data_IF_918317228393
#
_entry.id   IF_918317228393
#
_cell.length_a   1.000
_cell.length_b   1.000
_cell.length_c   1.000
_cell.angle_alpha   90.00
_cell.angle_beta   90.00
_cell.angle_gamma   90.00
#
_symmetry.space_group_name_H-M   'P 1'
#
loop_
_entity.id
_entity.type
_entity.pdbx_description
1 polymer ?
#
# COMPACT_ATOMS: atom_id res chain seq x y z
N UNK A 1 -59.97 35.00 -51.09
CA UNK A 1 -58.91 34.80 -51.03
C UNK A 1 -58.20 33.77 -50.25
N UNK A 2 -57.98 33.07 -51.23
CA UNK A 2 -57.15 32.21 -51.78
C UNK A 2 -56.22 31.51 -50.09
N UNK A 3 -55.99 30.41 -50.02
CA UNK A 3 -55.71 29.13 -51.35
C UNK A 3 -55.51 28.22 -50.20
N UNK A 4 -55.53 26.60 -50.05
CA UNK A 4 -55.09 25.30 -50.81
C UNK A 4 -54.21 25.01 -49.74
N UNK A 5 -54.01 23.87 -48.74
CA UNK A 5 -54.67 22.71 -49.27
C UNK A 5 -54.17 21.19 -48.12
N UNK A 6 -55.25 20.29 -48.06
CA UNK A 6 -54.53 18.59 -48.18
C UNK A 6 -53.79 18.53 -46.88
N UNK A 7 -54.55 17.20 -46.47
CA UNK A 7 -54.10 16.08 -46.20
C UNK A 7 -53.14 15.87 -46.31
N UNK A 8 -52.06 15.13 -44.91
CA UNK A 8 -52.10 13.56 -44.71
C UNK A 8 -50.71 13.12 -44.06
N UNK A 9 -50.97 12.07 -42.72
CA UNK A 9 -49.53 11.57 -42.17
C UNK A 9 -48.75 10.51 -43.31
N UNK A 10 -47.83 9.35 -42.62
CA UNK A 10 -47.47 9.44 -41.18
C UNK A 10 -45.97 9.41 -41.66
N UNK A 11 -45.23 8.55 -40.38
CA UNK A 11 -43.86 8.32 -40.23
C UNK A 11 -42.40 8.67 -40.12
N UNK A 12 -41.83 9.03 -38.78
CA UNK A 12 -40.87 8.79 -38.33
C UNK A 12 -40.25 8.47 -36.60
N UNK A 13 -40.12 7.56 -35.98
CA UNK A 13 -38.95 6.97 -35.87
C UNK A 13 -37.83 8.14 -35.14
N UNK A 14 -37.97 7.96 -33.52
CA UNK A 14 -36.41 7.52 -32.57
C UNK A 14 -37.17 7.83 -31.03
N UNK A 15 -36.63 7.16 -30.36
CA UNK A 15 -35.88 7.68 -28.90
C UNK A 15 -37.02 7.44 -28.12
N UNK A 16 -37.35 6.24 -27.49
CA UNK A 16 -37.69 6.99 -25.63
C UNK A 16 -36.95 5.53 -25.04
N UNK A 17 -35.30 6.26 -24.68
CA UNK A 17 -34.51 5.45 -23.70
C UNK A 17 -35.34 4.91 -22.74
N UNK A 18 -35.28 3.81 -22.61
CA UNK A 18 -35.65 3.13 -21.33
C UNK A 18 -34.48 2.91 -21.07
N UNK A 19 -33.72 3.39 -19.71
CA UNK A 19 -33.02 3.20 -18.98
C UNK A 19 -33.34 1.70 -18.34
N UNK A 20 -32.51 0.78 -18.28
CA UNK A 20 -31.95 -0.20 -17.30
C UNK A 20 -31.88 -0.09 -15.83
N UNK A 21 -32.80 -0.55 -15.06
CA UNK A 21 -32.62 -0.35 -13.76
C UNK A 21 -31.71 -0.92 -12.95
N UNK A 22 -30.50 -0.98 -11.84
CA UNK A 22 -29.48 -1.46 -11.42
C UNK A 22 -29.60 -3.14 -11.24
N UNK A 23 -28.94 -3.83 -11.62
CA UNK A 23 -28.92 -5.12 -11.23
C UNK A 23 -27.60 -5.61 -10.51
N UNK A 24 -28.17 -6.11 -9.14
CA UNK A 24 -26.85 -6.90 -8.34
C UNK A 24 -25.31 -7.27 -8.34
N UNK A 25 -24.59 -6.16 -7.83
CA UNK A 25 -23.16 -6.56 -8.02
C UNK A 25 -22.16 -7.96 -7.58
N UNK A 26 -22.97 -8.53 -6.56
CA UNK A 26 -22.19 -9.88 -6.03
C UNK A 26 -21.99 -11.12 -6.66
N UNK A 27 -21.74 -11.32 -7.99
CA UNK A 27 -21.50 -12.92 -8.42
C UNK A 27 -20.65 -11.74 -9.74
N UNK A 28 -19.38 -13.15 -9.36
CA UNK A 28 -18.31 -12.83 -10.70
C UNK A 28 -18.82 -13.17 -12.25
N UNK A 29 -18.09 -12.85 -13.34
CA UNK A 29 -18.90 -13.43 -14.84
C UNK A 29 -18.43 -15.28 -14.41
N UNK A 30 -16.95 -15.45 -13.97
CA UNK A 30 -17.11 -16.63 -13.84
C UNK A 30 -18.21 -17.54 -12.79
N UNK A 31 -18.32 -16.83 -11.97
CA UNK A 31 -19.71 -17.41 -11.28
C UNK A 31 -21.16 -18.07 -12.50
N UNK A 32 -21.50 -16.34 -12.29
CA UNK A 32 -22.47 -16.79 -13.71
C UNK A 32 -22.05 -18.15 -14.51
N UNK A 33 -21.14 -18.26 -15.72
CA UNK A 33 -20.92 -18.80 -16.36
C UNK A 33 -20.55 -20.05 -15.95
N UNK A 34 -20.00 -20.67 -14.57
CA UNK A 34 -20.19 -21.75 -13.71
C UNK A 34 -21.88 -22.13 -13.52
N UNK A 35 -22.66 -21.28 -13.07
CA UNK A 35 -23.76 -21.61 -12.87
C UNK A 35 -24.93 -21.86 -14.10
N UNK A 36 -24.78 -21.25 -15.19
CA UNK A 36 -24.96 -21.45 -16.60
C UNK A 36 -24.77 -22.61 -17.14
N UNK A 37 -23.34 -23.02 -16.96
CA UNK A 37 -22.41 -24.62 -17.40
C UNK A 37 -23.08 -25.65 -16.32
N UNK A 38 -23.16 -25.38 -15.43
CA UNK A 38 -24.06 -26.54 -14.45
C UNK A 38 -25.68 -27.02 -15.03
N UNK A 39 -26.55 -25.91 -15.41
CA UNK A 39 -27.67 -25.85 -16.12
C UNK A 39 -27.74 -26.40 -17.54
N UNK A 40 -26.69 -26.24 -18.21
CA UNK A 40 -26.82 -26.50 -19.55
C UNK A 40 -25.74 -27.81 -19.76
N UNK A 41 -25.26 -28.72 -18.72
CA UNK A 41 -24.90 -29.92 -18.70
C UNK A 41 -23.50 -29.81 -19.23
N UNK A 42 -22.97 -28.43 -19.83
CA UNK A 42 -21.75 -28.23 -20.32
C UNK A 42 -20.56 -27.40 -19.02
N UNK A 43 -19.92 -27.90 -18.29
CA UNK A 43 -19.49 -27.19 -17.45
C UNK A 43 -17.82 -26.44 -18.19
N UNK A 44 -17.73 -25.01 -17.40
CA UNK A 44 -16.89 -23.86 -18.26
C UNK A 44 -15.20 -25.14 -17.77
N UNK A 45 -14.17 -25.36 -18.82
CA UNK A 45 -13.42 -25.73 -18.42
C UNK A 45 -12.25 -24.54 -19.06
N UNK A 46 -11.24 -24.14 -18.13
CA UNK A 46 -10.55 -22.92 -18.49
C UNK A 46 -9.17 -23.58 -18.48
N UNK A 47 -8.48 -23.16 -19.58
CA UNK A 47 -6.73 -23.51 -19.75
C UNK A 47 -6.38 -22.10 -20.13
N UNK A 48 -5.11 -22.44 -19.56
CA UNK A 48 -3.87 -21.62 -19.17
C UNK A 48 -2.81 -21.59 -20.70
N UNK A 49 -3.21 -20.55 -21.73
CA UNK A 49 -2.31 -20.99 -22.60
C UNK A 49 -0.77 -20.36 -22.55
N UNK A 50 -0.87 -18.43 -22.45
CA UNK A 50 0.24 -18.29 -22.22
C UNK A 50 0.38 -17.49 -20.89
N UNK A 51 1.51 -17.37 -20.62
CA UNK A 51 2.14 -16.57 -18.91
C UNK A 51 3.46 -15.78 -19.72
N UNK A 52 3.36 -14.75 -20.31
CA UNK A 52 4.55 -13.95 -21.33
C UNK A 52 4.41 -12.60 -20.06
N UNK A 53 5.61 -11.54 -20.29
CA UNK A 53 5.61 -10.12 -19.31
C UNK A 53 6.64 -10.18 -18.66
N UNK A 54 7.24 -9.10 -18.37
CA UNK A 54 8.11 -9.00 -17.48
C UNK A 54 7.73 -8.88 -16.00
N UNK A 55 8.55 -9.41 -14.93
CA UNK A 55 8.39 -9.33 -13.62
C UNK A 55 7.36 -8.65 -12.92
N UNK A 56 7.75 -7.24 -13.22
CA UNK A 56 6.76 -5.86 -12.75
C UNK A 56 6.09 -6.36 -13.72
N UNK A 57 5.68 -6.57 -15.49
CA UNK A 57 4.47 -6.59 -15.63
C UNK A 57 3.81 -7.90 -16.19
N UNK A 58 3.10 -8.95 -15.47
CA UNK A 58 2.73 -9.90 -16.18
C UNK A 58 1.46 -10.05 -16.60
N UNK A 59 1.83 -10.53 -18.02
CA UNK A 59 0.68 -10.98 -18.70
C UNK A 59 0.17 -12.61 -19.16
N UNK A 60 -1.08 -12.78 -18.66
CA UNK A 60 -1.81 -13.54 -18.79
C UNK A 60 -2.82 -13.93 -19.61
N UNK A 61 -2.60 -15.30 -20.40
CA UNK A 61 -3.84 -15.72 -21.35
C UNK A 61 -4.94 -16.79 -21.10
N UNK A 62 -5.53 -16.91 -20.72
CA UNK A 62 -7.00 -18.20 -20.59
C UNK A 62 -7.59 -18.19 -21.64
N UNK A 63 -7.95 -19.49 -22.20
CA UNK A 63 -9.13 -19.82 -22.76
C UNK A 63 -10.48 -20.17 -21.64
N UNK A 64 -11.29 -20.12 -21.85
CA UNK A 64 -12.23 -20.96 -21.54
C UNK A 64 -13.60 -21.96 -22.36
N UNK A 65 -13.74 -23.06 -22.52
CA UNK A 65 -14.76 -23.80 -23.34
C UNK A 65 -16.06 -24.20 -22.52
N UNK A 66 -16.95 -24.09 -23.00
CA UNK A 66 -18.78 -24.47 -22.14
C UNK A 66 -19.06 -25.27 -23.69
N UNK A 67 -19.25 -26.49 -23.75
CA UNK A 67 -19.98 -27.41 -24.53
C UNK A 67 -19.09 -26.77 -26.31
N UNK A 68 -19.93 -26.20 -27.07
CA UNK A 68 -19.21 -25.91 -28.29
C UNK A 68 -18.47 -24.15 -28.40
N UNK A 69 -18.72 -23.54 -27.44
CA UNK A 69 -18.41 -22.13 -27.39
C UNK A 69 -16.98 -22.01 -26.69
N UNK A 70 -16.18 -21.02 -27.59
CA UNK A 70 -14.03 -21.22 -26.67
C UNK A 70 -14.67 -19.73 -26.91
N UNK A 71 -13.86 -19.32 -26.22
CA UNK A 71 -13.49 -17.85 -25.41
C UNK A 71 -12.22 -17.65 -24.76
N UNK A 72 -11.25 -16.47 -25.26
CA UNK A 72 -9.96 -16.19 -24.61
C UNK A 72 -10.09 -15.15 -24.06
N UNK A 73 -9.42 -14.76 -22.84
CA UNK A 73 -9.42 -14.08 -21.97
C UNK A 73 -7.91 -13.34 -21.54
N UNK A 74 -7.66 -12.31 -21.30
CA UNK A 74 -5.96 -11.29 -20.87
C UNK A 74 -6.12 -10.98 -19.73
N UNK A 75 -4.52 -10.75 -19.03
CA UNK A 75 -4.82 -9.86 -17.95
C UNK A 75 -4.09 -10.06 -17.35
N UNK A 76 -3.27 -8.92 -16.56
CA UNK A 76 -2.34 -8.53 -15.25
C UNK A 76 -2.33 -9.38 -14.57
N UNK A 77 -3.12 -10.47 -14.53
CA UNK A 77 -3.44 -11.72 -13.26
C UNK A 77 -4.20 -12.61 -13.97
N UNK A 78 -3.63 -13.90 -12.95
CA UNK A 78 -4.32 -15.35 -13.66
C UNK A 78 -6.19 -15.79 -13.24
N UNK A 79 -5.95 -14.33 -12.40
CA UNK A 79 -8.41 -13.96 -11.98
C UNK A 79 -8.25 -13.57 -13.23
N UNK A 80 -7.74 -11.92 -13.55
CA UNK A 80 -8.17 -10.83 -14.49
C UNK A 80 -8.35 -11.88 -15.88
N UNK A 81 -7.52 -12.92 -16.31
CA UNK A 81 -7.58 -13.52 -17.64
C UNK A 81 -8.78 -14.38 -17.92
N UNK A 82 -8.86 -15.03 -16.59
CA UNK A 82 -10.00 -15.97 -16.59
C UNK A 82 -11.48 -15.20 -16.35
N UNK A 83 -10.87 -14.02 -15.66
CA UNK A 83 -12.83 -13.02 -15.44
C UNK A 83 -13.04 -12.74 -17.12
N UNK A 84 -12.51 -12.02 -17.51
CA UNK A 84 -12.72 -11.23 -19.17
C UNK A 84 -12.50 -12.72 -20.13
N UNK A 85 -12.16 -13.77 -19.93
CA UNK A 85 -12.18 -14.86 -20.81
C UNK A 85 -13.64 -15.64 -20.53
N UNK A 86 -14.18 -15.75 -19.13
CA UNK A 86 -15.51 -15.84 -18.66
C UNK A 86 -16.97 -14.75 -18.88
N UNK A 87 -16.51 -13.52 -19.01
CA UNK A 87 -17.23 -12.37 -19.77
C UNK A 87 -17.54 -12.64 -20.97
N UNK A 88 -16.77 -12.74 -22.28
CA UNK A 88 -16.38 -12.85 -23.39
C UNK A 88 -17.61 -14.50 -23.52
N UNK A 89 -17.25 -15.02 -23.03
CA UNK A 89 -18.10 -16.15 -23.01
C UNK A 89 -19.48 -15.96 -22.68
N UNK A 90 -19.96 -15.40 -22.26
CA UNK A 90 -21.01 -14.82 -21.62
C UNK A 90 -22.04 -14.22 -22.31
N UNK A 91 -21.15 -12.95 -22.89
CA UNK A 91 -21.78 -12.31 -24.15
C UNK A 91 -21.80 -12.78 -25.35
N UNK A 92 -21.10 -13.88 -25.56
CA UNK A 92 -21.55 -14.84 -27.00
C UNK A 92 -22.71 -15.64 -26.46
N UNK A 93 -23.25 -16.11 -25.56
CA UNK A 93 -24.12 -17.11 -25.41
C UNK A 93 -25.44 -16.16 -24.97
N UNK A 94 -25.64 -14.85 -24.50
CA UNK A 94 -26.54 -14.22 -24.49
C UNK A 94 -27.24 -14.35 -23.58
N UNK A 95 -26.34 -15.06 -22.46
CA UNK A 95 -26.86 -14.93 -21.40
C UNK A 95 -27.63 -13.68 -20.21
N UNK A 96 -29.17 -13.63 -20.29
CA UNK A 96 -29.54 -12.48 -19.12
C UNK A 96 -29.50 -13.12 -18.03
N UNK A 97 -28.91 -12.63 -16.45
CA UNK A 97 -29.16 -13.31 -15.42
C UNK A 97 -30.23 -13.53 -15.28
N UNK A 98 -31.72 -13.64 -15.46
CA UNK A 98 -33.05 -13.67 -15.44
C UNK A 98 -33.66 -14.97 -15.08
N UNK A 99 -33.77 -16.00 -14.48
CA UNK A 99 -34.18 -16.93 -14.29
C UNK A 99 -33.77 -17.89 -12.97
N UNK A 100 -35.08 -18.17 -11.82
CA UNK A 100 -35.49 -18.78 -10.72
C UNK A 100 -34.27 -19.50 -10.15
N UNK A 101 -34.34 -18.45 -8.67
CA UNK A 101 -34.07 -19.24 -7.48
C UNK A 101 -34.38 -21.26 -7.21
N UNK A 102 -33.76 -21.81 -7.01
CA UNK A 102 -33.36 -22.63 -6.02
C UNK A 102 -32.00 -22.74 -5.18
N UNK A 103 -32.35 -24.03 -4.29
CA UNK A 103 -30.57 -23.93 -3.20
C UNK A 103 -29.70 -25.01 -3.44
N UNK A 104 -28.92 -25.44 -2.17
CA UNK A 104 -28.10 -26.86 -1.79
C UNK A 104 -26.64 -26.59 -2.48
N UNK A 105 -26.04 -26.47 -1.79
CA UNK A 105 -24.25 -27.13 -1.46
C UNK A 105 -23.59 -27.54 -2.82
N UNK A 106 -22.71 -26.61 -2.94
CA UNK A 106 -21.13 -27.42 -3.41
C UNK A 106 -19.83 -27.20 -2.49
N UNK A 107 -19.75 -28.78 -2.38
CA UNK A 107 -18.22 -29.02 -1.86
C UNK A 107 -16.94 -28.46 -1.84
N UNK A 108 -16.60 -27.97 -1.04
CA UNK A 108 -14.85 -28.34 -0.84
C UNK A 108 -14.03 -28.33 -1.85
N UNK A 109 -12.79 -27.01 -1.81
CA UNK A 109 -11.93 -26.96 -2.58
C UNK A 109 -11.61 -25.86 -3.95
N UNK A 110 -10.37 -24.99 -3.77
CA UNK A 110 -9.55 -24.40 -2.79
C UNK A 110 -9.14 -23.25 -3.74
N UNK A 111 -8.46 -22.93 -2.44
CA UNK A 111 -7.17 -21.27 -3.16
C UNK A 111 -7.87 -20.33 -4.06
N UNK A 112 -8.41 -19.14 -3.56
CA UNK A 112 -8.32 -17.77 -3.68
C UNK A 112 -7.10 -17.06 -2.91
N UNK A 113 -6.00 -17.08 -3.30
CA UNK A 113 -5.19 -16.06 -3.00
C UNK A 113 -5.57 -14.69 -3.68
N UNK A 114 -6.30 -14.01 -2.51
CA UNK A 114 -6.71 -12.61 -2.68
C UNK A 114 -5.68 -11.75 -2.66
N UNK A 115 -5.16 -10.97 -3.60
CA UNK A 115 -4.68 -9.81 -3.87
C UNK A 115 -5.49 -8.88 -3.58
N UNK A 116 -5.74 -7.89 -2.33
CA UNK A 116 -6.59 -6.66 -2.14
C UNK A 116 -5.15 -5.92 -1.95
N UNK A 117 -5.68 -4.91 -3.16
CA UNK A 117 -4.39 -3.76 -2.80
C UNK A 117 -6.00 -2.69 -1.85
N UNK A 118 -6.02 -3.27 -0.63
CA UNK A 118 -6.38 -2.73 0.75
C UNK A 118 -5.27 -2.65 1.81
N UNK A 119 -4.75 -1.54 2.18
CA UNK A 119 -4.08 -1.33 3.39
C UNK A 119 -3.83 -2.60 4.29
N UNK A 120 -2.98 -3.43 4.16
CA UNK A 120 -2.59 -4.42 5.16
C UNK A 120 -2.40 -4.18 6.63
N UNK A 121 -3.26 -4.28 7.07
CA UNK A 121 -3.09 -3.82 8.57
C UNK A 121 -1.79 -4.55 9.41
N UNK A 122 -1.82 -5.96 8.60
CA UNK A 122 -0.81 -6.82 9.16
C UNK A 122 0.49 -6.01 8.56
N UNK A 123 0.86 -5.82 7.26
CA UNK A 123 2.06 -5.34 6.98
C UNK A 123 2.35 -3.74 7.66
N UNK A 124 1.51 -3.08 7.66
CA UNK A 124 1.40 -1.94 8.18
C UNK A 124 2.11 -1.92 9.79
N UNK A 125 1.64 -2.82 10.69
CA UNK A 125 1.89 -2.82 11.85
C UNK A 125 3.32 -3.57 11.90
N UNK A 126 3.76 -4.64 10.86
CA UNK A 126 5.11 -5.26 10.49
C UNK A 126 6.07 -3.87 10.36
N UNK A 127 5.85 -2.56 9.57
CA UNK A 127 6.49 -1.54 9.34
C UNK A 127 6.73 -0.69 10.15
N UNK A 128 5.64 -0.70 11.17
CA UNK A 128 5.76 0.19 12.05
C UNK A 128 6.78 -0.32 12.83
N UNK A 129 6.73 -1.61 13.82
CA UNK A 129 7.56 -2.80 14.56
C UNK A 129 9.30 -2.05 13.94
N UNK A 130 9.30 -2.53 12.53
CA UNK A 130 10.47 -2.31 11.86
C UNK A 130 11.26 -1.04 12.68
N UNK A 131 10.38 -0.11 11.97
CA UNK A 131 10.93 1.83 12.23
C UNK A 131 10.77 1.74 13.30
N UNK A 132 10.33 1.35 14.38
CA UNK A 132 10.37 1.96 16.01
C UNK A 132 11.77 1.25 16.20
N UNK A 133 11.88 0.17 15.75
CA UNK A 133 13.32 -1.28 16.19
C UNK A 133 12.76 -2.15 17.25
N UNK A 134 11.58 -2.25 16.80
CA UNK A 134 10.60 -3.20 17.69
C UNK A 134 10.77 -4.70 17.25
N UNK A 135 10.54 -5.79 17.94
CA UNK A 135 10.57 -6.84 17.89
C UNK A 135 9.52 -7.46 16.87
N UNK A 136 9.80 -7.72 15.99
CA UNK A 136 8.11 -8.33 14.68
C UNK A 136 6.96 -8.92 15.58
N UNK A 137 6.24 -7.97 15.22
CA UNK A 137 5.44 -9.18 15.72
C UNK A 137 4.64 -10.30 15.44
N UNK A 138 4.00 -11.01 16.81
CA UNK A 138 4.21 -12.94 16.65
C UNK A 138 2.70 -12.76 16.21
N UNK A 139 1.66 -13.91 15.68
CA UNK A 139 0.76 -13.94 15.58
C UNK A 139 0.37 -14.97 16.41
N UNK A 140 -0.61 -15.65 16.48
CA UNK A 140 -0.90 -16.98 17.30
C UNK A 140 -2.41 -17.50 17.05
N UNK A 141 -2.68 -18.46 16.34
CA UNK A 141 -3.97 -18.96 16.52
C UNK A 141 -4.61 -19.37 18.05
N UNK A 142 -5.24 -18.95 18.53
CA UNK A 142 -5.64 -19.85 19.88
C UNK A 142 -7.05 -20.66 19.49
N UNK A 143 -8.33 -20.23 18.94
CA UNK A 143 -9.36 -21.17 18.87
C UNK A 143 -10.01 -21.34 17.34
N UNK A 144 -10.37 -22.31 17.17
CA UNK A 144 -10.93 -22.29 15.52
C UNK A 144 -12.95 -23.14 16.28
N UNK A 145 -13.63 -22.13 16.33
CA UNK A 145 -14.73 -22.66 16.63
C UNK A 145 -16.35 -22.32 15.37
N UNK A 146 -17.19 -22.73 15.48
CA UNK A 146 -18.29 -22.61 14.88
C UNK A 146 -18.81 -23.53 13.52
N UNK A 147 -20.00 -23.42 13.06
CA UNK A 147 -19.58 -24.61 11.91
C UNK A 147 -19.32 -24.75 10.83
N UNK A 148 -18.88 -25.76 9.88
CA UNK A 148 -18.08 -25.53 8.74
C UNK A 148 -18.66 -24.69 7.59
N UNK A 149 -19.55 -23.88 7.43
CA UNK A 149 -20.25 -22.86 7.15
C UNK A 149 -19.99 -21.57 7.63
N UNK A 150 -19.84 -21.48 9.00
CA UNK A 150 -19.35 -19.91 10.00
C UNK A 150 -18.42 -20.34 10.85
N UNK A 151 -17.22 -20.62 10.61
CA UNK A 151 -15.88 -20.94 11.17
C UNK A 151 -15.45 -19.38 11.72
N UNK A 152 -15.28 -19.34 12.60
CA UNK A 152 -14.71 -18.14 13.80
C UNK A 152 -13.24 -18.90 13.88
N UNK A 153 -12.02 -18.03 13.80
CA UNK A 153 -10.37 -17.71 14.22
C UNK A 153 -10.54 -17.11 15.03
N UNK A 154 -9.93 -17.50 16.54
CA UNK A 154 -9.24 -16.38 17.22
C UNK A 154 -7.80 -16.37 16.87
N UNK A 155 -7.21 -14.94 16.81
CA UNK A 155 -5.82 -14.88 16.59
C UNK A 155 -5.47 -13.61 17.56
N UNK A 156 -4.13 -13.90 18.07
CA UNK A 156 -3.68 -12.93 19.56
C UNK A 156 -2.38 -12.55 18.52
N UNK A 157 -2.34 -11.36 18.53
CA UNK A 157 -0.93 -10.51 18.19
C UNK A 157 -0.29 -9.89 19.51
N UNK A 158 0.75 -10.44 19.23
CA UNK A 158 1.58 -9.80 20.55
C UNK A 158 2.85 -9.38 19.63
N UNK A 159 3.15 -7.83 20.16
CA UNK A 159 3.83 -6.85 20.13
C UNK A 159 4.68 -6.43 21.03
N UNK A 160 6.11 -6.46 21.69
CA UNK A 160 6.53 -5.53 23.35
C UNK A 160 5.86 -6.34 24.16
N UNK A 161 5.19 -5.57 25.08
CA UNK A 161 4.74 -5.67 25.98
C UNK A 161 3.23 -5.83 26.12
N UNK A 162 2.89 -5.43 24.60
CA UNK A 162 1.26 -5.62 24.47
C UNK A 162 1.12 -7.01 23.60
N UNK A 163 -0.40 -7.43 24.45
CA UNK A 163 -0.84 -8.43 23.09
C UNK A 163 -2.33 -8.10 22.96
N UNK A 164 -2.90 -8.51 21.79
CA UNK A 164 -4.50 -7.94 21.41
C UNK A 164 -4.85 -9.74 20.75
N UNK A 165 -6.25 -9.65 20.68
CA UNK A 165 -7.60 -10.90 20.73
C UNK A 165 -7.85 -10.00 19.72
N UNK A 166 -7.67 -10.98 18.59
CA UNK A 166 -9.59 -10.63 17.51
C UNK A 166 -9.52 -11.98 16.66
N UNK A 167 -11.20 -11.94 16.17
CA UNK A 167 -11.80 -12.81 15.29
C UNK A 167 -12.19 -12.64 14.11
N UNK A 168 -12.36 -13.50 13.66
CA UNK A 168 -12.26 -13.56 11.80
C UNK A 168 -13.31 -14.68 11.59
N UNK A 169 -13.21 -14.58 10.41
CA UNK A 169 -14.51 -16.22 9.55
C UNK A 169 -12.65 -16.98 8.99
N UNK A 170 -11.53 -16.39 8.77
CA UNK A 170 -10.81 -17.18 8.67
C UNK A 170 -9.63 -16.60 9.24
N UNK A 171 -8.18 -17.53 8.98
CA UNK A 171 -7.15 -17.06 9.53
C UNK A 171 -6.41 -16.03 9.08
N UNK A 172 -6.84 -15.36 8.00
CA UNK A 172 -6.21 -14.52 7.54
C UNK A 172 -6.91 -13.26 7.92
N UNK A 173 -7.94 -12.80 7.94
CA UNK A 173 -8.88 -12.46 8.33
C UNK A 173 -9.06 -11.91 9.92
N UNK A 174 -8.62 -13.15 10.63
CA UNK A 174 -8.64 -13.35 11.88
C UNK A 174 -6.89 -11.96 12.47
N UNK A 175 -6.07 -12.62 11.57
CA UNK A 175 -5.01 -12.12 11.51
C UNK A 175 -4.70 -10.28 11.38
N UNK A 176 -5.78 -10.13 10.50
CA UNK A 176 -5.80 -8.45 9.66
C UNK A 176 -6.48 -7.84 11.20
N UNK A 177 -7.66 -8.43 11.50
CA UNK A 177 -8.39 -7.59 12.96
C UNK A 177 -7.41 -7.72 14.04
N UNK A 178 -6.45 -8.76 14.40
CA UNK A 178 -5.78 -8.66 15.30
C UNK A 178 -4.53 -7.15 15.27
N UNK A 179 -4.07 -7.36 14.50
CA UNK A 179 -3.33 -5.95 13.92
C UNK A 179 -4.12 -4.61 14.12
N UNK A 180 -5.25 -4.91 13.47
CA UNK A 180 -5.96 -3.34 13.27
C UNK A 180 -6.24 -3.07 15.07
N UNK A 181 -6.77 -4.23 15.82
CA UNK A 181 -6.73 -3.74 17.07
C UNK A 181 -5.19 -3.46 18.08
N UNK A 182 -4.50 -3.88 17.42
CA UNK A 182 -3.05 -3.62 17.97
C UNK A 182 -2.45 -2.40 17.47
N UNK A 183 -2.60 -2.25 16.37
CA UNK A 183 -2.46 -0.49 15.84
C UNK A 183 -3.21 0.25 16.51
N UNK A 184 -4.59 0.28 16.46
CA UNK A 184 -5.31 1.45 17.84
C UNK A 184 -5.14 1.47 19.07
N UNK A 185 -4.56 0.40 19.60
CA UNK A 185 -3.96 0.42 21.20
C UNK A 185 -2.70 0.69 21.03
N UNK A 186 -1.72 1.16 20.36
CA UNK A 186 -0.76 1.24 19.99
C UNK A 186 -0.67 3.50 20.40
N UNK A 187 -2.15 3.50 18.97
CA UNK A 187 -2.53 5.37 18.97
C UNK A 187 -2.89 5.41 20.43
N UNK A 188 -3.70 4.82 21.00
CA UNK A 188 -4.31 5.04 22.00
C UNK A 188 -3.23 5.19 23.43
N UNK A 189 -2.18 4.72 23.92
CA UNK A 189 -1.53 4.66 24.49
C UNK A 189 -0.24 5.51 24.18
N UNK A 190 -0.30 6.24 22.71
CA UNK A 190 0.48 7.14 22.85
C UNK A 190 0.18 8.69 23.33
N UNK A 191 -1.21 8.80 23.37
CA UNK A 191 -1.57 9.93 24.04
C UNK A 191 -2.01 11.13 22.69
N UNK A 192 -1.82 11.51 21.79
CA UNK A 192 -1.86 12.21 20.18
C UNK A 192 -1.91 11.62 19.17
N UNK A 193 -3.22 11.81 18.75
CA UNK A 193 -4.09 11.50 17.32
C UNK A 193 -2.95 11.46 16.64
N UNK A 194 -1.71 11.67 16.38
CA UNK A 194 -0.38 11.75 15.55
C UNK A 194 0.28 10.66 15.59
N UNK A 195 -0.30 9.54 15.29
CA UNK A 195 1.04 8.58 15.11
C UNK A 195 1.23 8.78 14.04
N UNK A 196 2.44 9.98 13.77
CA UNK A 196 2.85 9.84 12.56
C UNK A 196 3.28 9.27 11.37
N UNK A 197 2.07 8.57 10.57
CA UNK A 197 1.98 7.76 10.03
C UNK A 197 2.74 7.69 8.61
N UNK A 198 3.75 9.06 8.39
CA UNK A 198 4.64 8.86 7.78
C UNK A 198 6.34 8.77 8.61
N UNK A 199 6.91 7.38 7.95
CA UNK A 199 7.80 7.30 8.06
C UNK A 199 9.00 8.35 8.38
N UNK A 200 9.19 8.90 10.01
CA UNK A 200 10.57 9.72 9.42
C UNK A 200 11.30 9.82 8.24
N UNK A 201 11.42 10.75 7.35
CA UNK A 201 12.31 10.28 6.46
C UNK A 201 13.66 10.41 6.46
N UNK A 202 14.19 8.86 6.23
CA UNK A 202 15.22 8.17 6.80
C UNK A 202 16.50 7.92 5.42
N UNK A 203 17.43 8.21 5.36
CA UNK A 203 18.28 7.92 4.44
C UNK A 203 19.50 6.96 4.94
N UNK A 204 20.04 5.83 4.43
CA UNK A 204 21.19 5.07 4.84
C UNK A 204 22.27 6.17 3.90
N UNK A 205 23.42 5.95 4.72
CA UNK A 205 24.62 6.58 4.58
C UNK A 205 25.12 5.96 2.67
N UNK A 206 25.03 4.92 2.54
CA UNK A 206 25.12 4.48 1.46
C UNK A 206 24.09 5.52 0.06
N UNK A 207 23.43 5.72 0.62
CA UNK A 207 22.46 6.44 -0.47
C UNK A 207 23.38 7.86 -0.77
N UNK A 208 23.50 8.67 0.47
CA UNK A 208 24.46 9.94 0.33
C UNK A 208 25.56 9.74 -0.36
N UNK A 209 25.98 8.44 -0.71
CA UNK A 209 27.65 8.43 -0.95
C UNK A 209 27.07 7.82 -2.56
N UNK A 210 26.53 7.56 -2.46
CA UNK A 210 26.21 7.20 -4.52
C UNK A 210 25.44 8.36 -5.09
N UNK A 211 25.03 9.31 -4.02
CA UNK A 211 24.10 10.02 -4.61
C UNK A 211 24.98 11.36 -5.64
N UNK A 212 24.55 11.91 -6.30
CA UNK A 212 25.00 12.89 -7.66
C UNK A 212 24.18 14.56 -7.68
N UNK A 213 23.49 14.39 -6.81
CA UNK A 213 22.87 15.62 -6.70
C UNK A 213 23.61 16.91 -6.27
N UNK A 214 22.98 17.69 -6.31
CA UNK A 214 23.81 18.82 -6.37
C UNK A 214 24.50 19.15 -5.34
N UNK A 215 23.81 19.68 -3.79
CA UNK A 215 24.55 19.72 -2.53
C UNK A 215 25.22 18.96 -1.82
N UNK A 216 25.10 17.82 -2.14
CA UNK A 216 25.84 16.75 -1.67
C UNK A 216 27.59 16.80 -2.49
N UNK A 217 27.79 17.06 -3.81
CA UNK A 217 28.54 17.42 -4.60
C UNK A 217 29.06 18.78 -4.11
N UNK A 218 28.29 19.87 -3.87
CA UNK A 218 29.04 21.40 -3.59
C UNK A 218 29.58 20.94 -2.18
N UNK A 219 29.31 20.10 -1.38
CA UNK A 219 29.67 19.76 0.15
C UNK A 219 31.09 19.28 -0.14
N UNK A 220 31.04 18.01 -1.09
CA UNK A 220 32.16 17.27 -1.32
C UNK A 220 33.45 18.42 -1.92
N UNK A 221 32.69 19.51 -2.51
CA UNK A 221 33.73 20.34 -3.53
C UNK A 221 34.28 21.68 -2.68
N UNK A 222 33.73 21.85 -1.95
CA UNK A 222 33.48 23.09 -0.90
C UNK A 222 34.15 22.74 0.62
N UNK A 223 35.22 23.56 1.25
CA UNK A 223 36.04 23.71 2.44
C UNK A 223 34.92 23.94 3.53
N UNK A 224 34.92 23.13 4.00
CA UNK A 224 33.29 23.55 5.42
C UNK A 224 33.91 25.19 6.43
N UNK A 225 35.38 25.63 6.05
CA UNK A 225 36.11 26.46 7.06
C UNK A 225 35.83 27.84 6.38
N UNK A 226 34.58 28.59 5.79
CA UNK A 226 34.29 29.57 5.59
C UNK A 226 33.47 30.67 6.50
N UNK A 227 34.33 31.68 6.61
CA UNK A 227 33.61 32.87 8.12
C UNK A 227 32.10 32.84 7.40
N UNK A 228 31.71 32.87 8.61
CA UNK A 228 29.81 33.97 8.54
C UNK A 228 29.09 32.79 7.34
N UNK A 229 29.02 31.58 7.60
CA UNK A 229 28.51 30.64 7.12
C UNK A 229 26.92 30.22 7.67
N UNK A 230 26.10 30.33 7.13
CA UNK A 230 24.90 29.65 7.80
C UNK A 230 24.66 28.41 7.44
N UNK A 231 25.41 27.43 8.11
CA UNK A 231 25.69 26.00 7.82
C UNK A 231 23.72 25.06 8.16
N UNK A 232 23.33 26.13 8.60
CA UNK A 232 22.06 25.54 9.08
C UNK A 232 20.93 25.53 7.41
N UNK A 233 21.05 26.53 7.35
CA UNK A 233 20.65 26.72 5.95
C UNK A 233 20.91 25.32 4.68
N UNK A 234 22.64 25.35 4.84
CA UNK A 234 23.15 24.38 3.79
C UNK A 234 22.98 22.80 4.21
N UNK A 235 22.72 22.88 5.74
CA UNK A 235 21.91 21.28 6.08
C UNK A 235 20.56 21.25 5.89
N UNK A 236 19.87 21.96 5.78
CA UNK A 236 18.02 21.72 5.48
C UNK A 236 18.28 21.65 4.19
N UNK A 237 19.13 22.26 3.30
CA UNK A 237 19.17 22.23 1.78
C UNK A 237 19.27 20.13 1.09
N UNK A 238 20.69 19.95 2.28
CA UNK A 238 20.96 18.88 2.05
C UNK A 238 19.88 18.28 2.63
N UNK A 239 19.24 18.33 3.43
CA UNK A 239 18.03 17.01 4.44
C UNK A 239 17.22 17.03 3.60
N UNK A 240 16.68 18.03 2.86
CA UNK A 240 15.30 18.09 1.48
C UNK A 240 16.03 17.45 0.52
N UNK A 241 16.88 17.35 -0.09
CA UNK A 241 17.77 16.48 -1.16
C UNK A 241 17.83 15.17 -1.30
N UNK A 242 17.87 14.78 -0.07
CA UNK A 242 18.34 13.29 0.28
C UNK A 242 17.29 13.21 1.06
N UNK A 243 16.34 13.32 1.05
CA UNK A 243 15.03 13.26 1.84
C UNK A 243 15.55 12.83 3.43
N UNK A 244 16.13 13.13 3.98
CA UNK A 244 16.26 12.72 5.56
C UNK A 244 15.88 14.32 6.63
N UNK A 245 15.45 13.97 8.00
CA UNK A 245 14.56 15.14 8.68
C UNK A 245 16.36 15.63 9.75
N UNK A 246 16.28 16.72 10.20
CA UNK A 246 17.68 16.85 10.92
C UNK A 246 16.33 17.77 12.40
N UNK A 247 16.70 17.51 13.51
CA UNK A 247 16.35 17.70 14.67
C UNK A 247 17.55 18.41 15.64
N UNK A 248 16.85 19.32 16.22
CA UNK A 248 17.88 20.27 17.06
C UNK A 248 17.62 20.16 18.65
N UNK A 249 18.51 19.85 19.40
CA UNK A 249 18.48 19.86 20.84
C UNK A 249 19.09 20.79 21.44
N UNK A 250 18.70 21.51 22.35
CA UNK A 250 19.35 22.58 23.05
C UNK A 250 19.97 21.81 24.53
N UNK A 251 21.04 22.03 24.51
CA UNK A 251 21.22 21.76 26.38
C UNK A 251 21.25 23.12 27.27
N UNK A 252 20.86 22.91 28.10
CA UNK A 252 20.06 24.20 29.18
C UNK A 252 21.78 23.78 30.04
N UNK A 253 22.30 23.14 29.89
CA UNK A 253 23.46 22.76 30.85
C UNK A 253 24.79 23.65 29.97
N UNK A 254 25.32 24.65 30.26
CA UNK A 254 26.65 24.91 29.78
C UNK A 254 27.64 24.36 30.03
N UNK A 255 28.53 24.44 29.44
CA UNK A 255 30.18 24.00 29.22
C UNK A 255 31.04 24.33 30.30
N UNK A 256 31.78 23.54 30.99
CA UNK A 256 32.71 23.99 32.16
C UNK A 256 33.48 25.29 31.40
N UNK A 257 33.17 25.95 29.96
CA UNK A 257 33.71 27.02 29.57
C UNK A 257 32.67 28.14 29.38
N UNK A 258 31.66 28.00 29.96
CA UNK A 258 30.27 28.86 30.05
C UNK A 258 29.69 29.39 28.58
N UNK A 259 29.92 27.54 27.71
CA UNK A 259 29.49 27.99 26.61
C UNK A 259 28.08 27.07 26.19
N UNK A 260 27.11 27.63 25.34
CA UNK A 260 25.48 26.97 24.85
C UNK A 260 26.38 25.47 24.22
N UNK A 261 25.07 25.13 24.32
CA UNK A 261 25.78 23.37 23.98
C UNK A 261 24.32 23.05 22.99
N UNK A 262 24.27 22.27 22.25
CA UNK A 262 23.24 22.05 21.00
C UNK A 262 23.78 20.39 20.08
N UNK A 263 22.92 19.91 20.72
CA UNK A 263 23.20 18.35 19.48
C UNK A 263 22.35 18.34 18.49
N UNK A 264 22.92 17.94 17.05
CA UNK A 264 21.64 17.69 16.24
C UNK A 264 21.60 16.40 15.69
N UNK A 265 20.67 15.71 15.85
CA UNK A 265 20.04 14.67 15.15
C UNK A 265 19.86 14.73 13.67
N UNK A 266 20.44 13.30 13.25
CA UNK A 266 20.56 13.26 11.90
C UNK A 266 19.11 12.14 11.81
N UNK A 267 18.16 11.87 11.27
CA UNK A 267 17.15 10.74 10.82
C UNK A 267 18.00 9.81 9.66
N UNK A 268 19.40 9.66 10.10
CA UNK A 268 20.03 8.87 8.98
C UNK A 268 20.16 7.15 9.37
N UNK A 269 20.56 6.11 9.02
CA UNK A 269 20.49 4.71 9.06
C UNK A 269 22.52 4.03 9.41
N UNK A 270 22.98 3.94 10.70
CA UNK A 270 22.42 4.32 12.07
C UNK A 270 22.19 6.01 11.89
N UNK A 271 21.28 5.95 13.39
CA UNK A 271 20.87 7.36 13.27
C UNK A 271 22.13 8.02 13.62
N UNK A 272 22.21 9.28 13.70
CA UNK A 272 23.50 9.85 13.81
C UNK A 272 23.23 11.20 14.16
N UNK A 273 24.03 11.64 15.65
CA UNK A 273 23.85 13.05 16.44
C UNK A 273 25.31 13.57 16.04
N UNK A 274 25.13 14.82 16.23
CA UNK A 274 26.35 15.63 16.04
C UNK A 274 26.36 16.78 17.42
N UNK A 275 27.27 16.96 17.86
CA UNK A 275 27.47 18.54 19.10
C UNK A 275 28.04 19.33 18.69
N UNK A 276 27.12 20.60 19.23
CA UNK A 276 28.13 21.78 18.70
C UNK A 276 28.04 22.68 19.98
N UNK A 277 29.28 23.59 20.30
CA UNK A 277 29.13 24.28 21.32
C UNK A 277 29.34 26.10 20.64
N UNK A 278 28.91 26.98 21.21
CA UNK A 278 28.98 28.00 21.03
C UNK A 278 28.66 29.01 22.23
N UNK A 279 29.12 30.32 21.37
CA UNK A 279 29.32 31.66 22.87
C UNK A 279 27.79 32.02 22.97
N UNK A 280 26.54 31.66 22.30
CA UNK A 280 25.43 31.69 22.09
C UNK A 280 24.57 30.69 21.12
N UNK A 281 23.50 30.42 21.96
CA UNK A 281 22.17 29.19 21.42
C UNK A 281 22.20 29.42 19.93
N UNK A 282 22.29 30.52 19.13
CA UNK A 282 22.41 30.38 17.68
C UNK A 282 23.94 29.67 17.17
N UNK A 283 24.81 29.92 17.95
CA UNK A 283 26.13 29.77 17.50
C UNK A 283 26.76 28.10 18.02
N UNK A 284 26.18 27.88 19.27
CA UNK A 284 25.71 26.41 19.10
C UNK A 284 24.92 25.72 18.38
N UNK A 285 23.90 25.94 17.89
CA UNK A 285 23.14 25.65 16.31
C UNK A 285 23.72 25.24 15.43
N UNK A 286 24.77 26.51 14.74
CA UNK A 286 25.33 26.46 13.46
C UNK A 286 26.77 26.07 13.61
N UNK A 287 26.87 25.59 15.02
CA UNK A 287 27.94 24.42 14.90
C UNK A 287 27.69 23.18 14.87
N UNK A 288 26.62 23.02 15.46
CA UNK A 288 26.05 21.48 15.71
C UNK A 288 25.90 20.89 14.33
N UNK A 289 25.28 22.07 13.38
CA UNK A 289 25.06 21.77 11.88
C UNK A 289 26.20 21.59 11.34
N UNK A 290 27.03 22.58 11.04
CA UNK A 290 28.37 22.55 11.01
C UNK A 290 29.17 20.85 11.23
N UNK A 291 29.17 20.33 12.23
CA UNK A 291 29.91 19.17 12.60
C UNK A 291 28.96 18.24 12.21
N UNK A 292 27.91 18.27 11.84
CA UNK A 292 27.05 17.27 11.11
C UNK A 292 27.31 17.21 9.69
N UNK A 293 27.71 18.53 8.64
CA UNK A 293 28.36 18.73 7.67
C UNK A 293 29.33 17.53 7.48
N UNK A 294 30.27 18.39 8.58
CA UNK A 294 31.67 17.75 8.41
C UNK A 294 31.56 16.12 8.41
N UNK A 295 30.52 15.57 9.60
CA UNK A 295 30.43 13.81 9.20
C UNK A 295 29.94 13.49 8.27
N UNK A 296 28.38 13.77 7.38
CA UNK A 296 27.99 13.80 5.88
C UNK A 296 29.66 13.58 5.16
N UNK A 297 29.98 14.86 4.97
CA UNK A 297 31.52 15.12 4.15
C UNK A 297 32.13 13.98 4.20
N UNK A 298 32.57 13.55 4.99
CA UNK A 298 33.36 12.17 5.18
C UNK A 298 32.90 10.96 4.97
N UNK A 299 31.40 10.80 4.95
CA UNK A 299 31.09 9.60 5.06
C UNK A 299 30.43 9.63 3.31
N UNK A 300 30.27 10.46 2.92
CA UNK A 300 30.05 10.59 1.27
C UNK A 300 31.60 10.48 0.60
N UNK A 301 32.69 10.55 1.33
CA UNK A 301 33.71 10.86 0.44
C UNK A 301 34.69 9.42 0.66
N UNK A 302 34.42 8.69 1.88
CA UNK A 302 35.34 7.49 2.02
C UNK A 302 34.73 6.20 0.78
N UNK A 303 35.40 5.53 0.32
CA UNK A 303 34.82 4.55 -1.02
C UNK A 303 34.97 3.65 -0.41
#
# INVERSE_FOLDING_TARGET
MSQEGYQSAPADTSLNTHEPQRTNPRKTPIQILHEHGTKSGNLPVYVMEKAEGEAHQPHFVFSVKIGEVGCTGQGPSKKAAKHQAAEAALSILQIDAGTVNCPVKSESNGVVAETNNHPNSVGILQELALQRGWRLPEYTVLMEAGPPHKREFTVTCRLESLSEKAVGNSKKAAKKAAAEKMVSKLQSLSGCSEITWTPKPSVRFENLRNSSAESISLLRRNPLSIPNTDYIQMMLELSMEQSFEVTYFNIDELTVNGQYQCLAELSTSPVTVCHGTGISCSNAHNDSAHSALQYIKIMASTK
#
